data_IF_271742081614
#
_entry.id   IF_271742081614
#
_cell.length_a   1.000
_cell.length_b   1.000
_cell.length_c   1.000
_cell.angle_alpha   90.00
_cell.angle_beta   90.00
_cell.angle_gamma   90.00
#
_symmetry.space_group_name_H-M   'P 1'
#
loop_
_entity.id
_entity.type
_entity.pdbx_description
1 polymer ?
#
# COMPACT_ATOMS: atom_id res chain seq x y z
N UNK A 1 21.39 -27.68 -2.54
CA UNK A 1 21.82 -26.30 -1.44
C UNK A 1 20.92 -25.06 -2.31
N UNK A 2 20.90 -24.63 -3.02
CA UNK A 2 20.21 -23.57 -3.60
C UNK A 2 18.83 -23.79 -3.56
N UNK A 3 18.11 -24.75 -3.38
CA UNK A 3 16.58 -24.97 -3.40
C UNK A 3 16.33 -24.49 -2.04
N UNK A 4 16.52 -25.32 -0.60
CA UNK A 4 16.61 -24.55 0.20
C UNK A 4 16.96 -23.36 0.80
N UNK A 5 18.24 -22.52 0.48
CA UNK A 5 18.01 -21.03 0.20
C UNK A 5 16.94 -20.13 -0.41
N UNK A 6 16.41 -20.63 -1.27
CA UNK A 6 15.03 -20.35 -2.09
C UNK A 6 13.83 -20.70 -1.15
N UNK A 7 14.41 -21.78 -0.68
CA UNK A 7 12.44 -21.52 0.14
C UNK A 7 12.56 -21.11 1.47
N UNK A 8 13.77 -20.42 2.35
CA UNK A 8 14.20 -20.04 3.33
C UNK A 8 13.64 -18.31 2.41
N UNK A 9 14.22 -17.70 1.70
CA UNK A 9 14.15 -16.60 0.86
C UNK A 9 12.24 -16.09 0.93
N UNK A 10 11.34 -17.11 0.43
CA UNK A 10 10.37 -17.32 0.53
C UNK A 10 9.25 -17.37 1.78
N UNK A 11 9.73 -17.74 2.78
CA UNK A 11 9.32 -17.86 3.84
C UNK A 11 9.63 -16.60 4.86
N UNK A 12 11.06 -15.78 4.56
CA UNK A 12 11.06 -14.68 4.72
C UNK A 12 10.29 -13.46 4.11
N UNK A 13 10.07 -13.70 2.80
CA UNK A 13 9.19 -12.85 2.33
C UNK A 13 7.82 -12.81 2.31
N UNK A 14 7.34 -13.42 2.58
CA UNK A 14 5.90 -14.75 3.21
C UNK A 14 5.73 -13.81 4.64
N UNK A 15 7.12 -13.82 5.27
CA UNK A 15 6.35 -13.08 7.01
C UNK A 15 6.81 -11.55 6.81
N UNK A 16 7.54 -11.02 5.91
CA UNK A 16 7.12 -9.90 5.43
C UNK A 16 5.91 -9.23 5.42
N UNK A 17 5.72 -9.84 4.37
CA UNK A 17 3.96 -9.45 3.48
C UNK A 17 3.14 -9.85 4.65
N UNK A 18 3.05 -10.89 5.91
CA UNK A 18 2.21 -11.07 6.60
C UNK A 18 2.17 -9.97 7.81
N UNK A 19 3.60 -9.30 8.17
CA UNK A 19 3.82 -8.28 9.04
C UNK A 19 3.06 -6.90 8.38
N UNK A 20 3.80 -6.54 6.87
CA UNK A 20 2.55 -5.69 6.24
C UNK A 20 1.66 -5.71 6.28
N UNK A 21 0.50 -6.45 6.09
CA UNK A 21 -0.85 -6.67 6.01
C UNK A 21 -1.12 -6.23 7.33
N UNK A 22 -0.97 -6.89 8.42
CA UNK A 22 -1.38 -6.73 9.71
C UNK A 22 -0.99 -5.41 10.53
N UNK A 23 -0.23 -4.53 9.79
CA UNK A 23 0.57 -3.47 9.91
C UNK A 23 -0.18 -2.23 9.38
N UNK A 24 -0.75 -2.58 7.70
CA UNK A 24 -1.83 -1.62 7.33
C UNK A 24 -3.69 -1.65 7.76
N UNK A 25 -3.58 -2.97 8.27
CA UNK A 25 -4.53 -3.26 9.08
C UNK A 25 -4.74 -2.53 10.29
N UNK A 26 -3.97 -2.29 11.30
CA UNK A 26 -3.66 -1.66 12.17
C UNK A 26 -3.83 -0.42 11.74
N UNK A 27 -3.29 0.02 11.10
CA UNK A 27 -2.93 1.87 10.92
C UNK A 27 -2.57 1.91 9.25
N UNK A 28 -3.83 2.43 8.38
CA UNK A 28 -3.45 2.87 7.19
C UNK A 28 -2.64 3.24 7.00
N UNK A 29 -1.87 4.34 7.56
CA UNK A 29 -0.76 4.77 7.23
C UNK A 29 0.29 4.93 7.73
N UNK A 30 0.54 3.38 8.20
CA UNK A 30 2.29 2.80 8.95
C UNK A 30 2.86 2.55 7.64
N UNK A 31 4.67 3.06 8.22
CA UNK A 31 5.31 3.43 7.51
C UNK A 31 5.68 1.36 7.03
N UNK A 32 6.09 1.27 5.39
CA UNK A 32 6.14 -0.27 5.47
C UNK A 32 7.28 -0.24 4.92
N UNK A 33 8.19 -1.42 5.42
CA UNK A 33 9.91 -1.92 4.89
C UNK A 33 9.46 -2.71 3.95
N UNK A 34 10.15 -1.61 2.94
CA UNK A 34 10.21 -2.48 1.47
C UNK A 34 10.93 -3.95 1.77
N UNK A 35 10.71 -5.13 1.58
CA UNK A 35 11.70 -6.78 1.44
C UNK A 35 12.88 -6.18 0.07
N UNK A 36 14.33 -6.73 0.97
CA UNK A 36 15.55 -6.76 0.35
C UNK A 36 15.60 -8.33 -0.20
N UNK A 37 15.28 -9.08 -1.22
CA UNK A 37 16.35 -10.69 -1.30
C UNK A 37 17.46 -10.51 -1.30
N UNK A 38 18.27 -11.56 -0.52
CA UNK A 38 19.37 -11.64 -0.39
C UNK A 38 20.09 -11.85 -1.78
N UNK A 39 21.07 -11.05 -1.99
CA UNK A 39 22.25 -11.31 -2.99
C UNK A 39 22.72 -12.94 -3.57
N UNK A 40 23.12 -13.37 -4.25
CA UNK A 40 23.89 -14.56 -5.02
C UNK A 40 23.41 -15.92 -4.99
N UNK A 41 21.34 -15.63 -4.80
CA UNK A 41 20.28 -17.18 -4.61
C UNK A 41 20.74 -18.23 -5.86
N UNK A 42 21.57 -17.36 -7.26
CA UNK A 42 21.10 -18.15 -8.54
C UNK A 42 20.10 -18.28 -8.80
N UNK A 43 19.46 -19.25 -9.75
CA UNK A 43 18.95 -19.09 -10.49
C UNK A 43 17.50 -19.99 -10.03
N UNK A 44 16.26 -19.23 -9.95
CA UNK A 44 15.35 -19.86 -9.12
C UNK A 44 14.75 -21.75 -9.67
N UNK A 45 15.06 -22.49 -8.65
CA UNK A 45 14.19 -23.59 -8.75
C UNK A 45 12.87 -24.01 -8.69
N UNK A 46 12.65 -24.90 -10.22
CA UNK A 46 11.10 -24.90 -10.27
C UNK A 46 10.15 -25.22 -9.23
N UNK A 47 11.28 -25.85 -8.49
CA UNK A 47 10.01 -26.54 -7.65
C UNK A 47 8.99 -25.37 -6.87
N UNK A 48 9.97 -24.08 -6.40
CA UNK A 48 9.58 -23.39 -5.92
C UNK A 48 8.38 -21.84 -6.70
N UNK A 49 8.76 -22.31 -7.81
CA UNK A 49 8.34 -20.98 -8.96
C UNK A 49 6.71 -20.40 -9.04
N UNK A 50 5.91 -21.39 -8.64
CA UNK A 50 4.90 -21.62 -8.54
C UNK A 50 4.20 -20.83 -6.91
N UNK A 51 4.75 -21.21 -6.17
CA UNK A 51 4.79 -20.61 -4.95
C UNK A 51 5.59 -18.83 -4.66
N UNK A 52 6.25 -18.64 -5.37
CA UNK A 52 7.21 -17.78 -5.88
C UNK A 52 6.11 -16.58 -6.74
N UNK A 53 5.27 -17.15 -7.32
CA UNK A 53 4.21 -16.82 -8.39
C UNK A 53 3.25 -15.89 -7.61
N UNK A 54 2.81 -16.93 -6.59
CA UNK A 54 1.61 -16.87 -5.64
C UNK A 54 1.96 -15.13 -4.49
N UNK A 55 3.08 -15.51 -3.99
CA UNK A 55 3.51 -14.49 -3.18
C UNK A 55 3.82 -13.22 -3.61
N UNK A 56 3.99 -13.21 -4.99
CA UNK A 56 4.51 -11.92 -6.23
C UNK A 56 2.49 -11.52 -6.25
N UNK A 57 1.99 -12.04 -6.71
CA UNK A 57 0.17 -11.84 -6.58
C UNK A 57 -0.32 -10.89 -5.62
N UNK A 58 0.15 -11.56 -4.39
CA UNK A 58 -0.53 -11.26 -3.10
C UNK A 58 0.38 -10.02 -2.76
N UNK A 59 1.66 -9.61 -3.33
CA UNK A 59 2.69 -8.59 -3.00
C UNK A 59 1.69 -7.67 -4.09
N UNK A 60 1.43 -7.69 -5.33
CA UNK A 60 0.84 -7.03 -6.21
C UNK A 60 -0.33 -6.52 -5.46
N UNK A 61 -1.19 -7.25 -4.84
CA UNK A 61 -2.23 -6.73 -4.33
C UNK A 61 -2.37 -5.95 -3.04
N UNK A 62 -1.58 -6.18 -2.37
CA UNK A 62 -1.13 -5.47 -1.02
C UNK A 62 -0.48 -3.55 -1.69
N UNK A 63 0.48 -3.85 -2.96
CA UNK A 63 0.36 -2.50 -3.23
C UNK A 63 -0.95 -1.52 -4.05
N UNK A 64 -1.24 -2.59 -4.38
CA UNK A 64 -2.73 -2.06 -5.44
C UNK A 64 -3.67 -1.65 -3.95
N UNK A 65 -4.11 -1.76 -2.77
CA UNK A 65 -4.50 -1.53 -1.25
C UNK A 65 -4.50 -0.56 -1.05
N UNK A 66 -2.90 -0.35 -0.64
CA UNK A 66 -1.74 0.80 -0.63
C UNK A 66 -2.24 2.11 -1.69
N UNK A 67 -2.19 1.95 -2.87
CA UNK A 67 -2.25 2.69 -4.13
C UNK A 67 -3.86 3.20 -3.70
N UNK A 68 -4.88 2.79 -3.83
CA UNK A 68 -6.14 2.61 -3.34
C UNK A 68 -6.17 4.09 -2.08
N UNK A 69 -5.67 3.56 -1.08
CA UNK A 69 -5.74 4.38 0.51
C UNK A 69 -5.14 5.84 0.00
N UNK A 70 -3.75 6.45 -0.79
CA UNK A 70 -3.13 6.81 -1.11
C UNK A 70 -4.09 8.01 -2.49
N UNK A 71 -4.86 7.06 -2.99
CA UNK A 71 -5.53 7.81 -3.88
C UNK A 71 -7.10 8.36 -2.80
N UNK A 72 -7.27 8.09 -1.48
CA UNK A 72 -8.67 8.42 -1.14
C UNK A 72 -7.91 9.76 -0.31
N UNK A 73 -6.77 9.39 0.48
CA UNK A 73 -6.18 10.25 1.24
C UNK A 73 -6.04 12.00 0.49
N UNK A 74 -5.21 12.06 -0.58
CA UNK A 74 -5.50 12.67 -1.78
C UNK A 74 -6.48 13.39 -2.04
N UNK A 75 -8.17 12.65 -2.12
CA UNK A 75 -9.16 13.18 -2.35
C UNK A 75 -9.33 14.21 -1.12
N UNK A 76 -9.46 13.33 -0.07
CA UNK A 76 -9.87 14.09 1.36
C UNK A 76 -9.21 15.62 1.92
N UNK A 77 -7.66 15.26 1.63
CA UNK A 77 -7.05 17.02 1.65
C UNK A 77 -7.40 18.06 0.36
N UNK A 78 -7.43 17.57 -0.48
CA UNK A 78 -8.01 18.40 -1.67
C UNK A 78 -9.37 19.04 -1.14
N UNK A 79 -10.11 18.16 -0.62
CA UNK A 79 -11.65 18.58 -0.01
C UNK A 79 -11.56 19.49 1.44
N UNK A 80 -10.73 19.30 1.91
CA UNK A 80 -10.25 19.96 3.29
C UNK A 80 -9.76 21.22 2.74
N UNK A 81 -8.93 21.12 1.68
CA UNK A 81 -8.28 22.63 1.13
C UNK A 81 -9.39 23.55 1.08
N UNK A 82 -10.19 23.10 0.06
CA UNK A 82 -11.27 23.58 -0.57
C UNK A 82 -12.19 24.44 0.70
N UNK A 83 -12.56 23.42 1.52
CA UNK A 83 -13.15 24.29 2.82
C UNK A 83 -12.34 25.22 3.59
N UNK A 84 -10.98 24.95 3.54
CA UNK A 84 -10.45 25.93 4.18
C UNK A 84 -10.34 27.24 3.88
N UNK A 85 -10.37 27.27 2.14
CA UNK A 85 -9.98 28.84 1.16
C UNK A 85 -11.24 28.99 0.99
N UNK A 86 -12.30 29.09 1.83
CA UNK A 86 -13.50 29.75 1.85
C UNK A 86 -13.09 30.72 2.62
N UNK A 87 -13.04 31.87 2.13
CA UNK A 87 -13.08 33.37 3.49
C UNK A 87 -14.67 33.82 2.59
N UNK A 88 -15.55 32.91 1.89
CA UNK A 88 -16.11 34.02 1.27
C UNK A 88 -17.49 33.59 1.46
N UNK A 89 -17.73 33.20 3.13
CA UNK A 89 -19.47 32.74 3.11
C UNK A 89 -19.96 34.23 3.46
N UNK A 90 -20.00 35.07 3.12
CA UNK A 90 -20.54 36.55 3.30
C UNK A 90 -22.06 36.33 2.84
N UNK A 91 -23.09 36.27 3.96
CA UNK A 91 -24.18 35.54 2.92
C UNK A 91 -25.00 36.79 2.64
N UNK A 92 -25.25 37.44 1.14
CA UNK A 92 -25.91 38.27 0.22
C UNK A 92 -27.21 37.69 0.44
N UNK A 93 -27.73 38.78 1.49
CA UNK A 93 -29.28 38.91 1.86
C UNK A 93 -30.06 39.30 0.41
N UNK A 94 -30.33 39.09 -0.21
CA UNK A 94 -31.29 39.31 -1.19
C UNK A 94 -32.67 39.99 -0.67
N UNK A 95 -32.20 41.04 -0.76
CA UNK A 95 -33.48 42.21 -0.26
C UNK A 95 -34.59 42.28 -1.67
N UNK A 96 -36.06 41.56 -1.26
CA UNK A 96 -36.69 41.33 -2.12
C UNK A 96 -37.23 42.64 -1.75
N UNK A 97 -37.01 43.80 -2.58
CA UNK A 97 -38.26 44.91 -2.72
C UNK A 97 -39.72 44.51 -3.63
N UNK A 98 -40.22 44.39 -3.27
CA UNK A 98 -41.62 45.00 -3.70
C UNK A 98 -42.12 44.52 -4.73
#
# INVERSE_FOLDING_TARGET
MSAERWRQVLDDFEACLVEQECLLDEDPYAELVAFTPPAGLGPMPLEVSERAGQLLLRAGQLGDRVAGQLAGAGRQLALANRMAGDPGDRPAYLDQMV
#
